data_IF_588568774570
#
_entry.id   IF_588568774570
#
_cell.length_a   1.000
_cell.length_b   1.000
_cell.length_c   1.000
_cell.angle_alpha   90.00
_cell.angle_beta   90.00
_cell.angle_gamma   90.00
#
_symmetry.space_group_name_H-M   'P 1'
#
loop_
_entity.id
_entity.type
_entity.pdbx_description
1 polymer ?
#
# COMPACT_ATOMS: atom_id res chain seq x y z
N UNK A 1 -2.24 -8.90 17.47
CA UNK A 1 -2.39 -8.34 15.39
C UNK A 1 -3.67 -7.11 15.63
N UNK A 2 -3.50 -6.31 15.31
CA UNK A 2 -4.89 -5.26 15.60
C UNK A 2 -5.88 -5.97 14.46
N UNK A 3 -5.31 -6.92 13.22
CA UNK A 3 -5.87 -7.14 11.61
C UNK A 3 -5.70 -8.84 11.90
N UNK A 4 -5.65 -9.88 12.79
CA UNK A 4 -5.54 -10.80 13.06
C UNK A 4 -7.00 -11.84 13.10
N UNK A 5 -8.42 -10.93 12.30
CA UNK A 5 -9.92 -11.35 12.26
C UNK A 5 -10.08 -11.29 10.62
N UNK A 6 -10.98 -12.64 11.11
CA UNK A 6 -11.34 -13.31 9.63
C UNK A 6 -12.23 -12.63 8.83
N UNK A 7 -12.99 -11.49 9.35
CA UNK A 7 -13.71 -10.22 8.54
C UNK A 7 -12.79 -9.62 7.94
N UNK A 8 -11.65 -9.48 8.55
CA UNK A 8 -10.70 -8.26 7.47
C UNK A 8 -10.00 -9.25 6.06
N UNK A 9 -9.76 -10.73 6.48
CA UNK A 9 -9.94 -11.18 5.42
C UNK A 9 -10.08 -11.71 3.97
N UNK A 10 -11.36 -10.87 4.05
CA UNK A 10 -12.18 -10.67 2.75
C UNK A 10 -12.06 -9.71 1.82
N UNK A 11 -10.38 -8.72 2.46
CA UNK A 11 -10.24 -7.80 1.51
C UNK A 11 -8.77 -8.41 0.58
N UNK A 12 -8.57 -9.75 0.87
CA UNK A 12 -7.53 -10.17 -0.42
C UNK A 12 -7.79 -10.47 -1.19
N UNK A 13 -7.15 -9.24 -2.53
CA UNK A 13 -7.45 -8.91 -3.84
C UNK A 13 -5.69 -9.56 -4.58
N UNK A 14 -6.19 -10.99 -5.01
CA UNK A 14 -4.80 -11.01 -5.98
C UNK A 14 -5.08 -10.68 -7.26
N UNK A 15 -4.15 -10.67 -8.09
CA UNK A 15 -3.97 -10.89 -9.98
C UNK A 15 -2.54 -11.30 -10.02
N UNK A 16 -3.11 -12.59 -11.12
CA UNK A 16 -1.93 -13.16 -11.68
C UNK A 16 -1.71 -13.56 -13.15
N UNK A 17 -0.54 -13.69 -13.52
CA UNK A 17 -0.38 -14.23 -14.91
C UNK A 17 0.17 -15.74 -14.95
N UNK A 18 -1.11 -16.68 -14.91
CA UNK A 18 -0.77 -17.94 -15.36
C UNK A 18 0.08 -18.24 -15.76
N UNK A 19 0.25 -17.94 -17.09
CA UNK A 19 1.53 -18.18 -18.30
C UNK A 19 2.80 -18.32 -17.59
N UNK A 20 3.20 -17.46 -16.81
CA UNK A 20 4.28 -17.40 -15.84
C UNK A 20 4.57 -17.58 -14.56
N UNK A 21 3.51 -18.34 -14.46
CA UNK A 21 3.56 -18.78 -12.46
C UNK A 21 4.23 -17.65 -11.63
N UNK A 22 3.56 -16.43 -12.07
CA UNK A 22 3.26 -15.01 -11.27
C UNK A 22 1.87 -14.43 -10.51
N UNK A 23 1.85 -14.32 -9.32
CA UNK A 23 0.96 -13.75 -8.81
C UNK A 23 1.48 -12.58 -8.00
N UNK A 24 0.59 -11.36 -7.94
CA UNK A 24 0.65 -9.94 -6.69
C UNK A 24 -0.83 -10.28 -5.75
N UNK A 25 -0.40 -9.98 -4.98
CA UNK A 25 -1.27 -9.24 -3.93
C UNK A 25 -1.70 -7.52 -4.77
N UNK A 26 -2.74 -7.25 -4.86
CA UNK A 26 -3.12 -5.30 -4.57
C UNK A 26 -3.52 -4.79 -3.47
N UNK A 27 -2.37 -4.60 -2.44
CA UNK A 27 -3.36 -3.85 -1.50
C UNK A 27 -3.61 -2.86 -1.29
N UNK A 28 -4.80 -2.26 -0.63
CA UNK A 28 -5.64 -1.07 -0.96
C UNK A 28 -4.71 0.25 -0.58
N UNK A 29 -3.93 0.40 -1.63
CA UNK A 29 -2.78 1.64 -1.81
C UNK A 29 -2.69 2.10 -3.18
N UNK A 30 -1.83 3.03 -3.03
CA UNK A 30 -1.28 3.70 -4.40
C UNK A 30 -0.40 2.53 -5.40
N UNK A 31 -0.06 1.97 -4.85
CA UNK A 31 1.41 0.79 -5.21
C UNK A 31 0.28 -0.27 -5.74
N UNK A 32 -1.38 -0.59 -5.26
CA UNK A 32 -1.88 -1.55 -6.19
C UNK A 32 -2.15 -0.97 -7.97
N UNK A 33 -2.41 0.08 -8.14
CA UNK A 33 -2.63 0.64 -9.39
C UNK A 33 -0.94 0.70 -10.30
N UNK A 34 -0.01 0.75 -9.17
CA UNK A 34 1.50 0.28 -10.31
C UNK A 34 1.78 -1.05 -10.49
N UNK A 35 1.31 -1.75 -9.63
CA UNK A 35 1.19 -3.13 -9.66
C UNK A 35 0.23 -3.89 -10.66
N UNK A 36 -0.90 -3.28 -11.01
CA UNK A 36 -1.99 -3.29 -11.83
C UNK A 36 -1.17 -3.28 -13.18
N UNK A 37 -0.90 -2.18 -13.59
CA UNK A 37 -0.33 -1.48 -14.72
C UNK A 37 0.93 -2.74 -15.21
N UNK A 38 2.00 -2.55 -14.01
CA UNK A 38 2.38 -3.67 -14.27
C UNK A 38 2.22 -5.28 -14.83
N UNK A 39 1.20 -5.35 -14.33
CA UNK A 39 0.97 -6.82 -14.90
C UNK A 39 -0.17 -6.90 -15.86
N UNK A 40 -0.39 -6.12 -16.26
CA UNK A 40 -0.99 -5.26 -17.58
C UNK A 40 0.19 -5.59 -18.86
N UNK A 41 0.96 -4.55 -18.33
CA UNK A 41 2.31 -4.66 -19.48
C UNK A 41 2.77 -5.97 -19.56
N UNK A 42 3.14 -6.96 -18.40
CA UNK A 42 3.72 -8.17 -18.68
C UNK A 42 3.04 -9.08 -19.28
N UNK A 43 1.50 -9.31 -19.37
CA UNK A 43 0.81 -9.79 -20.12
C UNK A 43 0.68 -9.50 -21.37
N UNK A 44 1.08 -8.38 -22.09
CA UNK A 44 1.11 -7.50 -23.08
C UNK A 44 2.25 -7.22 -23.77
N UNK A 45 3.58 -7.88 -23.92
CA UNK A 45 4.61 -6.80 -23.43
C UNK A 45 5.22 -5.58 -24.72
N UNK A 46 4.69 -6.31 -26.02
CA UNK A 46 5.18 -5.58 -27.27
C UNK A 46 3.78 -4.38 -27.72
N UNK A 47 3.54 -3.82 -26.73
CA UNK A 47 2.16 -2.77 -26.95
C UNK A 47 3.06 -1.44 -26.11
N UNK A 48 3.91 -0.90 -26.96
CA UNK A 48 4.56 0.40 -26.53
C UNK A 48 3.22 1.07 -26.54
N UNK A 49 2.60 1.41 -26.99
CA UNK A 49 0.99 2.69 -26.86
C UNK A 49 0.09 2.14 -25.30
N UNK A 50 0.53 0.70 -24.97
CA UNK A 50 -0.07 0.57 -23.53
C UNK A 50 0.81 0.89 -22.60
N UNK A 51 1.55 0.84 -22.55
CA UNK A 51 2.88 0.91 -21.77
C UNK A 51 3.21 2.46 -21.82
N UNK A 52 3.21 3.09 -22.71
CA UNK A 52 2.87 4.80 -22.61
C UNK A 52 1.77 5.01 -22.03
N UNK A 53 0.93 4.76 -21.94
CA UNK A 53 -0.68 4.51 -21.50
C UNK A 53 -0.91 4.40 -20.18
N UNK A 54 -0.36 3.65 -19.63
CA UNK A 54 -0.13 2.72 -18.28
C UNK A 54 0.62 3.68 -17.19
N UNK A 55 2.09 3.78 -17.76
CA UNK A 55 2.78 4.69 -16.94
C UNK A 55 3.19 6.32 -16.76
N UNK A 56 1.80 6.81 -17.14
CA UNK A 56 1.78 8.54 -17.08
C UNK A 56 1.51 8.93 -15.84
N UNK A 57 2.09 10.17 -14.96
CA UNK A 57 1.11 11.01 -14.34
C UNK A 57 0.04 10.57 -13.79
N UNK A 58 -0.68 11.01 -14.76
CA UNK A 58 -2.18 11.07 -14.64
C UNK A 58 -2.72 9.33 -14.53
N UNK A 59 -1.98 8.24 -14.47
CA UNK A 59 -2.57 6.98 -13.86
C UNK A 59 -2.14 6.81 -12.51
N UNK A 60 -1.57 7.26 -12.09
CA UNK A 60 -1.19 7.03 -11.06
C UNK A 60 -2.58 7.20 -9.60
N UNK A 61 -2.58 6.06 -8.80
CA UNK A 61 -3.85 5.84 -8.21
C UNK A 61 -4.72 4.78 -9.21
N UNK A 62 -5.21 4.99 -10.78
CA UNK A 62 -5.67 4.59 -11.34
C UNK A 62 -5.52 3.55 -12.17
N UNK A 63 -5.80 2.66 -12.34
CA UNK A 63 -6.13 0.86 -12.64
C UNK A 63 -7.31 0.94 -14.11
N UNK A 64 -6.41 0.20 -14.42
CA UNK A 64 -6.42 -0.03 -16.21
C UNK A 64 -7.33 -1.41 -15.70
N UNK A 65 -8.60 -1.51 -16.52
CA UNK A 65 -9.03 -2.79 -16.48
C UNK A 65 -8.39 -3.68 -18.11
N UNK A 66 -7.24 -4.27 -17.64
CA UNK A 66 -6.83 -5.43 -18.39
C UNK A 66 -7.33 -6.71 -17.56
N UNK A 67 -7.60 -7.55 -18.37
CA UNK A 67 -7.80 -8.87 -17.76
C UNK A 67 -6.44 -9.92 -17.25
N UNK A 68 -5.89 -9.35 -15.90
CA UNK A 68 -4.90 -10.05 -15.46
C UNK A 68 -6.48 -11.19 -14.34
N UNK A 69 -6.06 -12.14 -14.28
CA UNK A 69 -6.87 -13.32 -13.20
C UNK A 69 -7.14 -12.99 -12.50
N UNK A 70 -8.32 -12.33 -11.68
CA UNK A 70 -8.14 -11.56 -10.30
C UNK A 70 -9.06 -12.87 -9.37
N UNK A 71 -8.43 -13.40 -8.59
CA UNK A 71 -8.90 -14.34 -7.62
C UNK A 71 -8.99 -13.45 -6.12
N UNK A 72 -9.63 -13.68 -5.00
CA UNK A 72 -9.90 -13.54 -3.60
C UNK A 72 -9.11 -14.21 -2.77
N UNK A 73 -8.33 -15.24 -3.39
CA UNK A 73 -7.86 -16.05 -1.85
C UNK A 73 -6.42 -16.21 -2.24
N UNK A 74 -5.45 -16.33 -1.30
CA UNK A 74 -3.73 -16.59 -1.64
C UNK A 74 -3.84 -17.98 -1.77
N UNK A 75 -4.57 -18.95 -1.40
CA UNK A 75 -4.86 -20.68 -1.57
C UNK A 75 -4.69 -20.98 -3.09
N UNK A 76 -5.41 -19.81 -3.85
CA UNK A 76 -5.52 -20.11 -5.38
C UNK A 76 -4.38 -20.03 -5.93
N UNK A 77 -2.68 -19.10 -6.06
CA UNK A 77 -1.95 -19.09 -5.88
C UNK A 77 -0.77 -19.88 -5.33
N UNK A 78 -1.36 -20.95 -4.41
CA UNK A 78 -0.14 -21.87 -3.71
C UNK A 78 1.37 -22.53 -4.79
N UNK A 79 0.85 -22.79 -6.04
CA UNK A 79 2.17 -22.55 -7.14
C UNK A 79 2.95 -21.79 -7.55
N UNK A 80 2.28 -20.48 -7.32
CA UNK A 80 3.05 -19.29 -7.85
C UNK A 80 4.08 -18.44 -7.74
N UNK A 81 4.53 -17.71 -7.87
CA UNK A 81 5.65 -17.07 -7.21
C UNK A 81 4.71 -15.92 -7.06
N UNK A 82 4.22 -15.17 -5.53
CA UNK A 82 4.01 -14.41 -5.08
C UNK A 82 4.94 -13.11 -5.07
N UNK A 83 4.44 -11.75 -5.49
CA UNK A 83 5.51 -10.56 -5.39
C UNK A 83 5.00 -9.65 -4.81
N UNK A 84 5.40 -8.47 -4.22
CA UNK A 84 4.09 -7.44 -3.48
C UNK A 84 5.15 -6.33 -3.32
N UNK A 85 4.86 -5.58 -3.30
CA UNK A 85 5.68 -4.24 -3.27
C UNK A 85 4.87 -3.55 -1.85
N UNK A 86 5.63 -2.66 -0.64
CA UNK A 86 5.46 -2.82 0.24
C UNK A 86 6.20 -1.15 0.56
N UNK A 87 5.79 -0.44 1.33
CA UNK A 87 6.50 1.02 1.43
C UNK A 87 6.56 0.44 3.07
N UNK A 88 7.32 1.63 3.35
CA UNK A 88 7.66 2.11 4.98
C UNK A 88 6.45 2.79 5.54
N UNK A 89 5.67 2.11 6.63
CA UNK A 89 4.48 2.18 7.33
C UNK A 89 4.32 3.49 7.73
N UNK A 90 5.24 4.27 7.54
CA UNK A 90 4.65 6.12 7.98
C UNK A 90 4.46 6.68 7.05
N UNK A 91 5.48 6.40 5.47
CA UNK A 91 5.22 7.02 4.57
C UNK A 91 3.77 6.13 3.75
N UNK A 92 3.41 5.07 3.69
CA UNK A 92 2.12 4.76 3.71
C UNK A 92 1.17 5.63 3.92
N UNK A 93 0.97 5.45 5.65
CA UNK A 93 0.14 6.09 6.17
C UNK A 93 -0.17 7.73 5.75
N UNK A 94 1.02 8.32 5.97
CA UNK A 94 0.51 9.61 5.30
C UNK A 94 -0.12 9.67 3.75
N UNK A 95 1.12 9.28 2.72
CA UNK A 95 0.18 9.13 1.14
C UNK A 95 -1.64 8.78 1.50
N UNK A 96 -1.75 8.40 2.34
CA UNK A 96 -3.16 7.38 2.41
C UNK A 96 -4.00 9.12 2.97
N UNK A 97 -3.36 9.56 3.91
CA UNK A 97 -3.86 10.48 4.90
C UNK A 97 -4.30 11.78 3.81
N UNK A 98 -3.55 12.07 3.17
CA UNK A 98 -3.02 13.10 2.63
C UNK A 98 -4.27 12.68 1.71
N UNK A 99 -4.16 11.67 1.04
CA UNK A 99 -5.37 11.87 0.02
C UNK A 99 -6.61 12.04 0.22
N UNK A 100 -6.83 11.48 1.46
CA UNK A 100 -8.40 11.28 2.17
C UNK A 100 -8.72 11.85 3.07
N UNK A 101 -7.99 12.94 3.58
CA UNK A 101 -7.89 13.65 4.73
C UNK A 101 -7.89 15.20 4.81
N UNK A 102 -6.88 15.71 3.82
CA UNK A 102 -6.53 16.92 3.34
C UNK A 102 -6.88 17.64 2.36
N UNK A 103 -6.75 18.62 2.42
CA UNK A 103 -7.31 19.84 1.38
C UNK A 103 -6.30 19.11 -0.09
N UNK A 104 -5.06 19.24 -0.22
CA UNK A 104 -3.56 18.75 -0.93
C UNK A 104 -4.20 17.66 -1.18
N UNK A 105 -4.61 16.64 -0.97
CA UNK A 105 -5.74 15.16 -1.85
C UNK A 105 -6.67 15.54 -2.49
N UNK A 106 -7.88 16.33 -2.10
CA UNK A 106 -8.95 16.55 -2.79
C UNK A 106 -8.57 17.38 -4.07
N UNK A 107 -9.47 16.41 -5.18
CA UNK A 107 -10.05 17.39 -6.37
C UNK A 107 -10.77 18.08 -6.05
N UNK A 108 -10.80 19.63 -6.29
CA UNK A 108 -11.82 20.39 -5.81
C UNK A 108 -13.23 20.28 -6.37
N UNK A 109 -13.37 18.85 -7.15
CA UNK A 109 -15.03 18.24 -7.52
C UNK A 109 -15.88 17.97 -7.38
N UNK A 110 -14.86 17.03 -5.59
CA UNK A 110 -16.05 16.33 -5.16
C UNK A 110 -16.54 16.67 -4.04
N UNK A 111 -17.66 17.14 -3.47
CA UNK A 111 -17.75 17.73 -2.20
C UNK A 111 -17.49 16.55 -1.04
N UNK A 112 -16.72 16.76 0.21
CA UNK A 112 -16.46 16.22 1.42
C UNK A 112 -17.54 15.32 1.85
N UNK A 113 -17.67 14.20 1.53
CA UNK A 113 -18.88 13.32 2.22
C UNK A 113 -18.35 13.22 4.06
N UNK A 114 -19.35 14.19 4.83
CA UNK A 114 -19.29 14.01 6.17
C UNK A 114 -18.68 13.34 6.99
N UNK A 115 -18.41 12.07 6.36
CA UNK A 115 -18.03 10.67 7.21
C UNK A 115 -16.68 10.51 6.57
N UNK A 116 -16.22 10.84 5.73
CA UNK A 116 -15.10 10.88 5.58
C UNK A 116 -13.84 10.89 6.52
N UNK A 117 -12.70 10.36 6.89
CA UNK A 117 -11.89 10.20 7.65
C UNK A 117 -11.98 10.14 8.88
N UNK A 118 -12.93 9.13 9.26
CA UNK A 118 -13.36 9.20 9.98
C UNK A 118 -14.28 10.46 10.64
N UNK A 119 -14.68 11.08 9.71
CA UNK A 119 -15.32 12.49 10.71
C UNK A 119 -14.34 13.50 11.24
N UNK A 120 -13.00 13.14 11.43
CA UNK A 120 -11.95 14.03 11.85
C UNK A 120 -11.39 15.02 11.10
N UNK A 121 -11.85 15.55 9.53
CA UNK A 121 -11.72 16.13 8.42
C UNK A 121 -9.94 16.19 8.48
N UNK A 122 -9.52 17.47 8.57
CA UNK A 122 -7.70 17.52 8.18
C UNK A 122 -6.93 17.05 9.82
N UNK A 123 -7.83 17.01 10.72
CA UNK A 123 -6.91 16.80 12.08
C UNK A 123 -6.16 15.32 12.05
N UNK A 124 -4.88 15.29 12.37
CA UNK A 124 -4.03 13.93 12.19
C UNK A 124 -4.41 13.86 13.52
N UNK A 125 -4.43 13.68 14.81
CA UNK A 125 -4.59 13.39 15.78
C UNK A 125 -6.15 12.56 16.29
N UNK A 126 -6.68 13.44 15.71
CA UNK A 126 -8.64 12.88 15.78
C UNK A 126 -8.19 11.63 15.15
N UNK A 127 -7.93 11.58 13.41
CA UNK A 127 -7.45 10.22 12.88
C UNK A 127 -6.96 9.42 13.53
N UNK A 128 -6.08 9.48 14.10
CA UNK A 128 -4.91 8.52 14.71
C UNK A 128 -5.90 7.87 15.96
N UNK A 129 -6.31 9.09 16.68
CA UNK A 129 -6.95 8.44 17.85
C UNK A 129 -8.42 7.20 17.07
N UNK A 130 -9.25 7.62 16.47
CA UNK A 130 -10.26 7.02 15.94
C UNK A 130 -9.61 5.56 14.97
N UNK A 131 -8.66 5.75 14.48
CA UNK A 131 -8.30 4.81 13.35
C UNK A 131 -7.71 3.52 14.74
N UNK A 132 -7.22 3.99 15.62
CA UNK A 132 -7.03 3.37 17.14
C UNK A 132 -7.70 2.46 17.59
N UNK A 133 -9.28 3.48 17.78
CA UNK A 133 -10.05 2.53 19.04
C UNK A 133 -10.95 1.73 17.66
N UNK A 134 -11.03 2.41 16.44
CA UNK A 134 -11.67 0.90 15.80
C UNK A 134 -10.82 0.16 15.36
N UNK A 135 -9.63 0.04 15.56
CA UNK A 135 -8.80 -1.13 15.12
C UNK A 135 -8.69 -2.22 16.20
N UNK A 136 -8.99 -1.22 17.23
CA UNK A 136 -9.11 -2.31 18.98
C UNK A 136 -10.28 -3.08 19.00
N UNK A 137 -11.10 -2.30 18.80
CA UNK A 137 -12.57 -2.66 18.49
C UNK A 137 -12.97 -4.33 17.41
N UNK A 138 -12.46 -4.26 16.11
CA UNK A 138 -12.06 -5.21 15.56
C UNK A 138 -11.15 -6.30 15.96
N UNK A 139 -10.20 -5.84 16.54
CA UNK A 139 -8.82 -7.05 17.68
C UNK A 139 -10.11 -7.78 18.79
N UNK A 140 -10.93 -6.48 18.85
CA UNK A 140 -11.67 -7.80 20.17
C UNK A 140 -13.15 -8.23 19.70
N UNK A 141 -13.15 -8.52 18.51
CA UNK A 141 -14.50 -9.26 18.18
C UNK A 141 -15.56 -8.47 18.55
N UNK A 142 -15.53 -7.27 18.44
CA UNK A 142 -16.89 -6.32 19.02
C UNK A 142 -17.66 -6.25 17.44
N UNK A 143 -18.21 -7.17 16.92
CA UNK A 143 -19.07 -7.66 15.97
C UNK A 143 -20.40 -6.25 15.19
N UNK A 144 -20.56 -5.84 16.60
CA UNK A 144 -22.16 -4.94 16.38
C UNK A 144 -21.39 -3.53 15.39
N UNK A 145 -20.31 -3.34 15.54
CA UNK A 145 -19.70 -2.30 14.81
C UNK A 145 -19.37 -2.71 13.33
N UNK A 146 -19.40 -3.84 13.18
CA UNK A 146 -18.96 -4.28 11.62
C UNK A 146 -19.64 -4.36 10.10
N UNK A 147 -21.29 -5.05 10.58
CA UNK A 147 -22.05 -4.96 10.29
C UNK A 147 -22.56 -3.31 9.75
N UNK A 148 -22.48 -2.25 10.70
CA UNK A 148 -22.95 -1.20 10.46
C UNK A 148 -21.89 0.05 9.52
N UNK A 149 -20.92 -0.27 9.63
CA UNK A 149 -19.67 0.51 8.12
C UNK A 149 -19.52 -0.20 7.12
N UNK A 150 -20.10 0.54 6.46
CA UNK A 150 -20.55 0.10 4.63
C UNK A 150 -18.58 -0.64 4.40
N UNK A 151 -18.64 -1.77 3.58
CA UNK A 151 -17.45 -1.43 3.61
C UNK A 151 -16.97 -1.53 1.75
N UNK A 152 -17.84 0.05 1.84
CA UNK A 152 -17.29 1.25 0.94
C UNK A 152 -16.58 2.72 1.40
N UNK A 153 -16.14 2.22 2.99
CA UNK A 153 -15.53 2.80 3.77
C UNK A 153 -13.99 3.42 2.88
N UNK A 154 -13.94 4.53 2.20
CA UNK A 154 -12.52 5.12 1.91
C UNK A 154 -11.44 5.06 2.77
N UNK A 155 -12.06 5.16 4.29
CA UNK A 155 -10.95 5.18 5.41
C UNK A 155 -9.99 3.74 5.50
N UNK A 156 -10.56 2.65 4.41
CA UNK A 156 -9.79 1.75 4.42
C UNK A 156 -8.28 1.90 4.02
N UNK A 157 -8.16 2.79 3.00
CA UNK A 157 -6.78 3.02 2.45
C UNK A 157 -5.94 3.40 4.01
N UNK A 158 -6.41 4.01 5.09
CA UNK A 158 -5.76 4.55 6.03
C UNK A 158 -5.24 3.09 7.10
N UNK A 159 -5.71 2.14 6.94
CA UNK A 159 -5.42 1.41 7.49
C UNK A 159 -3.79 0.16 7.53
N UNK A 160 -3.19 -0.35 8.48
CA UNK A 160 -2.49 -1.37 8.42
C UNK A 160 -2.00 -2.46 7.17
N UNK A 161 -0.80 -1.82 6.35
CA UNK A 161 -0.76 -3.01 5.10
C UNK A 161 -0.59 -4.41 5.54
N UNK A 162 -0.22 -4.72 6.74
CA UNK A 162 -0.72 -6.22 7.28
C UNK A 162 -1.70 -6.70 7.69
N UNK A 163 -3.45 -5.74 7.63
CA UNK A 163 -4.39 -6.03 7.29
C UNK A 163 -5.25 -6.29 6.15
N UNK A 164 -4.18 -6.29 4.68
CA UNK A 164 -4.72 -6.85 3.71
C UNK A 164 -3.70 -7.85 3.32
N UNK A 165 -3.62 -8.72 2.34
CA UNK A 165 -2.93 -10.01 1.59
C UNK A 165 -2.79 -11.12 2.19
N UNK A 166 -3.46 -11.48 3.35
CA UNK A 166 -2.71 -12.11 4.32
C UNK A 166 -1.68 -12.58 4.67
N UNK A 167 -0.79 -11.28 5.30
CA UNK A 167 0.71 -11.51 5.35
C UNK A 167 1.18 -12.39 6.41
N UNK A 168 -0.24 -13.40 6.99
CA UNK A 168 0.31 -14.35 7.71
C UNK A 168 1.99 -15.00 7.59
N UNK A 169 2.88 -15.52 8.32
CA UNK A 169 4.26 -15.96 8.99
C UNK A 169 4.54 -17.20 7.68
N UNK A 170 3.68 -17.64 7.34
CA UNK A 170 3.58 -18.67 6.44
C UNK A 170 3.38 -18.78 4.76
N UNK A 171 2.22 -17.46 4.85
CA UNK A 171 2.29 -17.09 3.61
C UNK A 171 3.34 -16.07 3.00
N UNK A 172 3.84 -15.22 4.07
CA UNK A 172 4.38 -13.81 3.44
C UNK A 172 5.76 -14.69 3.69
N UNK A 173 6.56 -16.18 3.57
CA UNK A 173 7.48 -17.14 3.37
C UNK A 173 7.61 -17.30 1.18
N UNK A 174 6.16 -17.06 1.19
CA UNK A 174 6.19 -17.62 -0.73
C UNK A 174 6.34 -16.28 -0.74
N UNK A 175 5.97 -15.03 -0.62
CA UNK A 175 6.22 -13.68 -1.23
C UNK A 175 7.85 -12.99 -1.26
N UNK A 176 7.91 -12.53 -2.75
CA UNK A 176 8.99 -12.08 -2.94
C UNK A 176 8.39 -10.08 -2.21
N UNK A 177 9.07 -10.02 -1.36
CA UNK A 177 9.11 -8.17 -0.56
C UNK A 177 10.01 -7.61 -1.50
N UNK A 178 9.38 -6.57 -1.95
CA UNK A 178 10.22 -5.30 -2.85
C UNK A 178 9.58 -4.07 -2.10
N UNK A 179 10.77 -3.63 -1.21
CA UNK A 179 10.69 -2.22 -0.25
C UNK A 179 10.74 -1.29 -0.50
N UNK A 180 9.83 -0.48 -0.61
CA UNK A 180 10.10 1.45 -0.83
C UNK A 180 10.52 1.92 0.56
N UNK A 181 11.79 2.84 0.02
CA UNK A 181 12.13 3.82 1.62
C UNK A 181 12.56 4.66 0.58
N UNK A 182 12.60 6.23 1.41
CA UNK A 182 12.71 7.15 0.83
C UNK A 182 13.60 7.44 -0.26
N UNK A 183 14.98 6.46 0.28
CA UNK A 183 16.37 6.68 -0.63
C UNK A 183 16.73 5.33 -1.32
N UNK A 184 15.48 4.55 -1.67
CA UNK A 184 15.77 3.44 -1.89
C UNK A 184 15.00 2.77 -3.62
N UNK A 185 14.28 3.42 -3.88
CA UNK A 185 13.74 3.76 -5.35
C UNK A 185 14.76 2.86 -6.44
N UNK A 186 16.12 3.19 -6.68
CA UNK A 186 17.53 2.59 -7.14
C UNK A 186 16.99 0.83 -7.22
N UNK A 187 17.07 0.64 -6.25
CA UNK A 187 17.00 -0.85 -5.17
C UNK A 187 15.43 -1.63 -5.51
N UNK A 188 14.76 -0.94 -5.88
CA UNK A 188 13.84 -1.81 -5.72
C UNK A 188 13.23 -1.74 -7.63
N UNK A 189 13.45 -1.51 -8.87
CA UNK A 189 13.47 -1.81 -10.11
C UNK A 189 14.71 -2.88 -10.14
N UNK A 190 16.06 -2.87 -9.16
CA UNK A 190 17.12 -3.45 -9.27
C UNK A 190 16.76 -4.92 -8.88
N UNK A 191 15.39 -5.05 -7.40
CA UNK A 191 14.76 -6.50 -7.29
C UNK A 191 13.70 -6.84 -7.76
N UNK A 192 13.01 -5.90 -9.00
CA UNK A 192 11.94 -6.51 -9.95
C UNK A 192 12.65 -6.71 -10.92
N UNK A 193 13.43 -6.46 -11.24
CA UNK A 193 14.26 -6.93 -12.98
C UNK A 193 14.76 -8.29 -12.21
N UNK A 194 15.83 -8.66 -11.07
CA UNK A 194 16.23 -9.80 -10.67
C UNK A 194 14.87 -10.96 -10.08
N UNK A 195 13.84 -10.44 -9.75
CA UNK A 195 12.60 -11.26 -9.78
C UNK A 195 11.84 -11.86 -11.10
N UNK A 196 12.04 -10.59 -12.47
CA UNK A 196 11.36 -11.39 -13.08
C UNK A 196 12.62 -12.18 -14.09
N UNK A 197 13.56 -11.83 -14.38
CA UNK A 197 15.05 -12.73 -14.41
C UNK A 197 15.23 -13.73 -14.22
N UNK A 198 15.02 -14.24 -12.45
CA UNK A 198 15.25 -15.76 -12.09
C UNK A 198 13.62 -16.41 -12.69
N UNK A 199 12.52 -16.05 -13.08
CA UNK A 199 11.64 -16.19 -13.81
C UNK A 199 11.37 -16.37 -15.34
N UNK A 200 12.94 -16.40 -16.27
CA UNK A 200 12.69 -16.59 -17.55
C UNK A 200 12.03 -15.64 -18.45
N UNK A 201 11.42 -14.66 -17.92
CA UNK A 201 10.69 -13.25 -18.45
C UNK A 201 11.89 -12.61 -19.33
N UNK A 202 11.31 -12.95 -20.63
CA UNK A 202 12.45 -11.73 -21.78
C UNK A 202 12.57 -10.38 -21.52
N UNK A 203 13.53 -10.17 -21.13
CA UNK A 203 14.88 -8.79 -20.56
C UNK A 203 13.97 -7.89 -21.82
N UNK A 204 14.39 -8.01 -23.54
CA UNK A 204 14.55 -7.37 -24.18
C UNK A 204 13.18 -6.36 -24.34
N UNK A 205 11.84 -7.48 -23.93
CA UNK A 205 10.48 -7.11 -23.88
C UNK A 205 10.61 -5.98 -22.76
N UNK A 206 10.63 -5.57 -21.45
CA UNK A 206 10.60 -5.61 -20.08
C UNK A 206 11.85 -4.33 -20.06
N UNK A 207 12.86 -4.07 -20.86
CA UNK A 207 13.54 -2.87 -20.58
C UNK A 207 13.07 -1.36 -20.09
N UNK A 208 11.89 -1.42 -20.73
CA UNK A 208 10.99 -0.22 -20.79
C UNK A 208 9.99 -0.35 -20.11
N UNK A 209 9.79 -1.44 -19.85
CA UNK A 209 8.61 -1.42 -18.37
C UNK A 209 9.33 -1.03 -17.42
N UNK A 210 10.57 -1.75 -16.95
CA UNK A 210 11.49 -1.36 -15.65
C UNK A 210 11.68 0.19 -15.32
N UNK A 211 11.96 0.68 -16.60
CA UNK A 211 12.01 2.14 -16.77
C UNK A 211 10.63 2.94 -16.09
N UNK A 212 9.59 2.43 -16.80
CA UNK A 212 8.42 3.24 -16.66
C UNK A 212 7.92 2.62 -15.37
N UNK A 213 8.37 1.61 -14.52
CA UNK A 213 7.94 1.60 -13.20
C UNK A 213 8.92 2.65 -12.50
N UNK A 214 10.38 2.68 -12.75
CA UNK A 214 10.82 3.97 -11.86
C UNK A 214 10.67 5.07 -12.10
N UNK A 215 10.21 4.92 -13.31
CA UNK A 215 9.31 6.96 -13.71
C UNK A 215 8.09 6.86 -12.19
N UNK A 216 7.29 6.01 -12.74
CA UNK A 216 6.23 5.72 -11.92
C UNK A 216 6.35 5.67 -10.02
N UNK A 217 7.64 5.30 -9.91
CA UNK A 217 7.87 5.13 -7.91
C UNK A 217 8.72 6.67 -7.57
N UNK A 218 9.11 7.09 -8.66
CA UNK A 218 9.54 8.20 -7.86
C UNK A 218 8.80 9.42 -8.16
N UNK A 219 7.43 9.38 -9.01
CA UNK A 219 6.62 10.30 -8.78
C UNK A 219 5.56 10.20 -7.90
N UNK A 220 5.36 8.69 -7.18
CA UNK A 220 4.91 8.37 -6.19
C UNK A 220 5.36 8.53 -5.19
N UNK A 221 6.66 8.87 -4.78
CA UNK A 221 7.45 9.32 -3.57
C UNK A 221 7.76 10.84 -3.54
N UNK A 222 7.75 11.48 -4.46
CA UNK A 222 7.72 13.39 -4.95
C UNK A 222 6.42 13.58 -4.80
N UNK A 223 5.04 12.62 -4.94
CA UNK A 223 3.99 13.14 -4.73
C UNK A 223 3.48 13.60 -2.73
N UNK A 224 3.23 15.03 -2.79
CA UNK A 224 3.16 15.51 -1.65
C UNK A 224 4.40 15.63 -0.76
N UNK A 225 5.71 15.76 -1.36
CA UNK A 225 6.40 15.55 -0.32
C UNK A 225 6.84 16.50 0.53
N UNK A 226 6.32 17.43 0.25
CA UNK A 226 6.39 19.02 1.22
C UNK A 226 5.47 18.73 2.71
N UNK A 227 4.12 18.39 1.96
CA UNK A 227 3.04 18.05 3.17
C UNK A 227 3.46 16.71 4.03
N UNK A 228 3.99 15.56 3.57
CA UNK A 228 4.65 14.57 4.37
C UNK A 228 5.96 15.38 5.31
N UNK A 229 6.38 15.69 4.92
CA UNK A 229 7.70 16.50 5.64
C UNK A 229 6.48 17.33 7.10
N UNK A 230 6.39 17.64 6.67
CA UNK A 230 5.74 18.55 7.53
C UNK A 230 4.97 17.73 8.63
N UNK A 231 4.18 16.87 7.75
CA UNK A 231 3.08 16.10 9.19
C UNK A 231 3.93 15.13 9.65
N UNK A 232 5.24 14.59 9.14
CA UNK A 232 6.41 13.78 9.64
C UNK A 232 6.69 14.55 10.46
N UNK A 233 6.99 16.01 10.52
CA UNK A 233 8.00 16.89 11.50
C UNK A 233 6.71 17.11 12.54
N UNK A 234 5.85 17.07 12.63
CA UNK A 234 4.21 16.84 13.26
C UNK A 234 4.73 15.88 14.30
N UNK A 235 4.33 14.71 13.63
CA UNK A 235 4.09 13.15 14.51
C UNK A 235 5.44 13.45 15.28
N UNK A 236 6.50 13.53 14.47
CA UNK A 236 8.02 13.44 15.69
C UNK A 236 8.10 14.51 16.71
N UNK A 237 7.19 15.69 16.88
CA UNK A 237 7.30 16.44 18.18
C UNK A 237 6.47 16.13 18.87
N UNK A 238 4.73 15.66 18.39
CA UNK A 238 4.28 15.22 19.72
C UNK A 238 4.53 13.27 20.25
N UNK A 239 4.84 13.15 21.25
CA UNK A 239 4.74 12.04 21.55
C UNK A 239 3.91 10.64 21.57
N UNK A 240 2.46 11.64 21.91
CA UNK A 240 1.44 11.29 22.09
C UNK A 240 0.99 10.27 20.42
N UNK A 241 0.89 11.45 19.94
CA UNK A 241 0.66 11.18 17.93
C UNK A 241 1.56 9.86 17.73
N UNK A 242 3.14 9.91 17.96
CA UNK A 242 3.91 9.04 18.17
C UNK A 242 3.96 7.48 18.40
N UNK A 243 3.09 7.49 20.08
CA UNK A 243 2.59 6.56 20.74
C UNK A 243 1.63 5.75 19.91
N UNK A 244 0.53 6.35 19.55
CA UNK A 244 -0.47 6.34 19.13
C UNK A 244 -0.40 5.16 17.52
N UNK A 245 0.71 5.93 16.80
CA UNK A 245 0.49 5.44 15.79
C UNK A 245 1.71 4.40 15.69
N UNK A 246 3.22 4.39 16.41
CA UNK A 246 3.28 3.13 16.94
C UNK A 246 2.68 2.19 17.20
N UNK A 247 1.61 2.12 17.99
CA UNK A 247 0.49 0.93 18.49
C UNK A 247 -0.18 0.10 17.13
N UNK A 248 -0.18 1.27 16.25
CA UNK A 248 -1.33 0.61 15.47
C UNK A 248 -0.12 0.08 14.10
N UNK A 249 0.88 0.63 13.95
CA UNK A 249 1.73 -0.08 12.84
C UNK A 249 2.83 -0.78 13.27
N UNK A 250 3.27 -1.03 14.92
CA UNK A 250 3.99 -1.32 14.69
C UNK A 250 3.97 -3.22 14.39
N UNK A 251 3.47 -3.62 13.78
CA UNK A 251 3.16 -5.33 13.37
C UNK A 251 3.85 -4.76 11.97
N UNK A 252 3.44 -3.99 10.92
CA UNK A 252 4.46 -3.54 9.86
C UNK A 252 5.44 -3.40 9.89
N UNK A 253 6.17 -2.50 10.74
CA UNK A 253 7.82 -2.59 10.82
C UNK A 253 7.86 -3.87 11.00
N UNK A 254 7.77 -5.13 11.56
CA UNK A 254 8.49 -6.03 12.37
C UNK A 254 8.16 -6.78 10.98
N UNK A 255 6.75 -7.31 10.26
CA UNK A 255 6.53 -7.63 9.83
C UNK A 255 7.56 -7.61 7.96
N UNK A 256 7.65 -6.49 7.76
CA UNK A 256 8.39 -5.98 6.77
C UNK A 256 9.95 -6.42 6.51
N UNK A 257 10.22 -5.48 8.09
CA UNK A 257 11.17 -5.14 8.36
C UNK A 257 11.73 -3.99 8.26
N UNK A 258 11.16 -3.05 8.58
CA UNK A 258 10.98 -1.12 8.61
C UNK A 258 12.16 -1.42 9.77
N UNK A 259 13.02 -0.11 10.13
CA UNK A 259 13.13 0.44 11.06
C UNK A 259 12.18 1.93 11.22
N UNK A 260 11.56 1.78 12.40
CA UNK A 260 10.97 3.34 12.77
C UNK A 260 12.16 4.36 12.88
N UNK A 261 12.71 5.05 11.54
CA UNK A 261 12.85 5.92 11.98
C UNK A 261 12.39 7.19 12.56
N UNK A 262 12.22 7.02 13.82
CA UNK A 262 11.31 8.18 14.68
C UNK A 262 12.34 7.79 16.06
N UNK A 263 13.63 9.49 15.69
CA UNK A 263 14.23 9.27 17.13
C UNK A 263 13.22 9.74 18.23
N UNK A 264 13.50 8.72 19.10
CA UNK A 264 12.89 9.16 20.94
C UNK A 264 13.26 10.48 20.62
N UNK A 265 12.68 11.17 21.13
CA UNK A 265 12.61 12.45 22.03
C UNK A 265 13.75 12.02 23.17
N UNK A 266 14.83 11.94 23.16
CA UNK A 266 15.18 11.53 24.50
C UNK A 266 14.55 12.23 25.59
N UNK A 267 15.04 10.88 27.11
CA UNK A 267 14.49 10.67 28.11
C UNK A 267 14.59 12.15 28.63
N UNK A 268 13.15 12.75 28.72
CA UNK A 268 12.86 13.99 29.78
C UNK A 268 12.81 13.01 30.90
N UNK A 269 14.39 13.20 31.71
CA UNK A 269 14.65 12.81 32.85
C UNK A 269 13.79 14.03 33.61
#
# INVERSE_FOLDING_TARGET
MMCSHSSIDKNEHFQAIPSQNIASCLPRDKLASLMNNLFCCIGRPNSLSLRNQLFNEKMIGKSVKCEPYVSYHVEDYTNSNIIVFVQDPLMRFLDAYIEKCTMAGQNQTSPRKSSSCFGCKDSLKCTLERLYAKLRMIAQSDIRYYEEAPQDNEDVLIYPLSCYCNFKKSSLRKMTVIRLEEESESLASAELAEFFNSRRVSQNSMVGVFRSVDDMLSQLTQTHSKTKKVLKEEMQKDPYLLSLFSKIFHHDYQLFGFTLQIKPLEEYS
#
